data_IF_137687708264
#
_entry.id   IF_137687708264
#
_cell.length_a   1.000
_cell.length_b   1.000
_cell.length_c   1.000
_cell.angle_alpha   90.00
_cell.angle_beta   90.00
_cell.angle_gamma   90.00
#
_symmetry.space_group_name_H-M   'P 1'
#
loop_
_entity.id
_entity.type
_entity.pdbx_description
1 polymer ?
#
# COMPACT_ATOMS: atom_id res chain seq x y z
N UNK A 1 5.05 -8.16 11.54
CA UNK A 1 4.47 -7.59 12.92
C UNK A 1 2.78 -7.93 12.81
N UNK A 2 3.06 -7.97 13.87
CA UNK A 2 1.14 -7.97 14.66
C UNK A 2 0.59 -9.40 14.39
N UNK A 3 -0.96 -9.12 13.37
CA UNK A 3 -1.67 -10.43 12.86
C UNK A 3 -1.21 -10.76 11.71
N UNK A 4 0.18 -10.71 11.50
CA UNK A 4 0.61 -10.57 9.91
C UNK A 4 0.66 -12.77 9.73
N UNK A 5 0.71 -13.42 10.97
CA UNK A 5 1.24 -14.54 10.75
C UNK A 5 -0.61 -15.35 10.75
N UNK A 6 -1.78 -14.51 10.81
CA UNK A 6 -2.82 -15.26 10.84
C UNK A 6 -3.29 -14.98 9.50
N UNK A 7 -3.15 -13.44 8.95
CA UNK A 7 -3.62 -13.30 7.85
C UNK A 7 -3.41 -13.89 6.24
N UNK A 8 -4.14 -14.40 6.52
CA UNK A 8 -3.97 -15.15 5.21
C UNK A 8 -4.36 -14.97 3.99
N UNK A 9 -2.89 -14.72 2.68
CA UNK A 9 -3.77 -14.30 1.40
C UNK A 9 -3.65 -15.25 0.13
N UNK A 10 -4.84 -15.39 -0.07
CA UNK A 10 -5.85 -16.51 -0.67
C UNK A 10 -4.91 -16.54 -1.75
N UNK A 11 -5.01 -15.49 -2.74
CA UNK A 11 -4.11 -15.25 -4.06
C UNK A 11 -2.61 -15.40 -4.26
N UNK A 12 -1.73 -15.87 -2.87
CA UNK A 12 -0.52 -15.95 -2.88
C UNK A 12 -0.41 -17.11 -1.93
N UNK A 13 -1.15 -17.85 -1.81
CA UNK A 13 -1.54 -19.46 -0.98
C UNK A 13 -0.27 -19.21 0.36
N UNK A 14 -0.28 -17.98 1.11
CA UNK A 14 0.57 -17.51 2.06
C UNK A 14 0.21 -16.73 2.97
N UNK A 15 0.45 -16.17 4.40
CA UNK A 15 0.34 -15.54 5.19
C UNK A 15 0.97 -14.24 5.38
N UNK A 16 0.74 -13.35 5.64
CA UNK A 16 0.84 -11.96 5.63
C UNK A 16 2.95 -11.73 6.43
N UNK A 17 2.94 -12.40 7.11
CA UNK A 17 4.15 -12.72 7.26
C UNK A 17 5.47 -13.58 6.73
N UNK A 18 4.75 -14.42 5.34
CA UNK A 18 5.36 -15.34 4.57
C UNK A 18 5.95 -14.71 3.51
N UNK A 19 4.95 -13.12 3.14
CA UNK A 19 4.97 -12.61 2.20
C UNK A 19 6.36 -10.99 1.87
N UNK A 20 7.57 -11.66 0.75
CA UNK A 20 8.89 -10.85 1.11
C UNK A 20 8.10 -9.26 0.81
N UNK A 21 8.89 -8.24 2.05
CA UNK A 21 8.76 -7.26 2.53
C UNK A 21 8.47 -6.39 1.31
N UNK A 22 9.33 -6.14 -0.28
CA UNK A 22 8.96 -5.91 -1.45
C UNK A 22 7.63 -5.97 -1.86
N UNK A 23 7.54 -7.48 -2.04
CA UNK A 23 5.72 -7.76 -2.28
C UNK A 23 4.68 -7.16 -0.97
N UNK A 24 5.12 -6.96 -0.33
CA UNK A 24 3.84 -6.34 0.70
C UNK A 24 3.87 -5.13 0.53
N UNK A 25 5.19 -4.69 0.45
CA UNK A 25 4.85 -3.05 0.13
C UNK A 25 4.12 -2.67 -1.00
N UNK A 26 3.82 -3.18 -2.19
CA UNK A 26 3.33 -3.13 -2.89
C UNK A 26 1.87 -3.49 -2.96
N UNK A 27 1.64 -4.47 -2.28
CA UNK A 27 -0.11 -5.51 -2.26
C UNK A 27 -0.89 -4.58 -0.91
N UNK A 28 -0.25 -4.47 0.02
CA UNK A 28 -0.66 -4.16 1.36
C UNK A 28 -1.81 -2.59 1.07
N UNK A 29 -2.81 -2.92 2.11
CA UNK A 29 -3.88 -1.52 2.70
C UNK A 29 -3.41 -0.42 2.52
N UNK A 30 -1.89 -0.30 3.03
CA UNK A 30 -0.98 0.68 3.52
C UNK A 30 -0.47 1.57 2.76
N UNK A 31 0.28 0.59 1.11
CA UNK A 31 0.71 0.96 0.04
C UNK A 31 -0.24 1.42 -0.75
N UNK A 32 -1.31 1.01 -0.84
CA UNK A 32 -2.72 1.72 -2.17
C UNK A 32 -3.26 2.51 -1.24
N UNK A 33 -3.31 2.59 0.06
CA UNK A 33 -3.59 4.62 0.81
C UNK A 33 -2.59 5.16 0.15
N UNK A 34 -1.32 5.15 0.51
CA UNK A 34 0.08 5.77 0.18
C UNK A 34 0.01 6.12 -1.16
N UNK A 35 -0.66 5.22 -2.13
CA UNK A 35 -0.56 5.23 -3.62
C UNK A 35 -1.48 6.66 -3.86
N UNK A 36 -2.65 6.51 -3.36
CA UNK A 36 -3.91 7.52 -3.49
C UNK A 36 -3.18 8.85 -3.11
N UNK A 37 -2.69 8.90 -1.76
CA UNK A 37 -2.04 9.73 -0.44
C UNK A 37 -1.53 10.84 -1.68
N UNK A 38 -0.38 10.45 -2.65
CA UNK A 38 0.56 10.67 -3.44
C UNK A 38 -0.45 11.43 -4.76
N UNK A 39 -1.15 10.63 -4.93
CA UNK A 39 -1.89 11.67 -6.38
C UNK A 39 -2.38 12.78 -5.96
N UNK A 40 -3.73 12.70 -4.70
CA UNK A 40 -3.88 13.86 -4.08
C UNK A 40 -2.78 14.86 -4.15
N UNK A 41 -2.02 14.89 -3.34
CA UNK A 41 -1.02 15.81 -2.98
C UNK A 41 -0.48 16.28 -4.64
N UNK A 42 -0.33 16.01 -5.13
CA UNK A 42 -0.13 15.97 -6.80
C UNK A 42 -0.77 16.92 -7.30
N UNK A 43 -1.73 16.48 -7.34
CA UNK A 43 -3.50 16.96 -7.44
C UNK A 43 -3.49 18.96 -7.04
N UNK A 44 -3.00 18.91 -6.20
CA UNK A 44 -2.93 19.89 -5.07
C UNK A 44 -1.98 20.84 -4.89
N UNK A 45 -0.71 20.24 -5.61
CA UNK A 45 0.40 21.03 -5.99
C UNK A 45 0.27 21.65 -6.88
N UNK A 46 -0.39 20.96 -8.23
CA UNK A 46 -0.79 21.72 -9.54
C UNK A 46 -1.75 22.18 -9.55
N UNK A 47 -2.96 22.66 -8.92
CA UNK A 47 -4.15 23.32 -8.47
C UNK A 47 -3.40 24.98 -8.41
N UNK A 48 -2.43 24.82 -7.10
CA UNK A 48 -1.96 25.85 -6.16
C UNK A 48 -0.72 26.42 -7.62
N UNK A 49 -0.43 26.00 -8.39
CA UNK A 49 0.34 26.56 -9.19
C UNK A 49 0.09 26.81 -10.51
N UNK A 50 -0.94 26.89 -10.75
CA UNK A 50 -1.92 27.27 -11.90
C UNK A 50 -2.93 28.33 -11.26
N UNK A 51 -2.91 29.32 -9.85
CA UNK A 51 -3.73 29.55 -9.22
C UNK A 51 -3.22 31.35 -9.02
#
# INVERSE_FOLDING_TARGET
FGYDPIFFVPQLNKTMAEIPLEVKNKISHRARALARMKTLIEDFISYREES
#
